data_IF_604457087398
#
_entry.id   IF_604457087398
#
_cell.length_a   1.000
_cell.length_b   1.000
_cell.length_c   1.000
_cell.angle_alpha   90.00
_cell.angle_beta   90.00
_cell.angle_gamma   90.00
#
_symmetry.space_group_name_H-M   'P 1'
#
loop_
_entity.id
_entity.type
_entity.pdbx_description
1 polymer ?
#
# COMPACT_ATOMS: atom_id res chain seq x y z
N UNK A 1 25.71 -1.19 2.31
CA UNK A 1 24.67 -1.75 1.72
C UNK A 1 24.83 -0.69 0.83
N UNK A 2 24.32 -0.58 -0.69
CA UNK A 2 24.39 0.74 -1.47
C UNK A 2 22.65 0.71 -1.42
N UNK A 3 22.29 2.25 -1.14
CA UNK A 3 21.26 2.74 -1.30
C UNK A 3 20.21 2.15 -2.66
N UNK A 4 19.27 1.11 -2.18
CA UNK A 4 18.26 1.17 -3.35
C UNK A 4 17.47 1.97 -3.63
N UNK A 5 17.37 2.91 -4.34
CA UNK A 5 16.65 3.84 -5.04
C UNK A 5 15.75 3.38 -5.68
N UNK A 6 14.63 3.15 -5.56
CA UNK A 6 13.10 2.64 -6.72
C UNK A 6 13.38 3.44 -7.51
N UNK A 7 12.83 2.38 -8.73
CA UNK A 7 12.28 3.62 -10.01
C UNK A 7 11.80 4.91 -9.88
N UNK A 8 11.72 5.90 -10.73
CA UNK A 8 11.11 7.62 -10.62
C UNK A 8 10.06 6.83 -10.73
N UNK A 9 9.13 7.51 -9.83
CA UNK A 9 8.05 7.59 -9.46
C UNK A 9 6.75 6.74 -8.55
N UNK A 10 7.70 5.75 -8.50
CA UNK A 10 7.65 4.68 -7.45
C UNK A 10 8.15 4.90 -5.95
N UNK A 11 7.71 5.87 -5.39
CA UNK A 11 7.88 6.03 -3.84
C UNK A 11 6.79 6.76 -3.03
N UNK A 12 7.05 6.00 -1.82
CA UNK A 12 6.35 7.07 -0.62
C UNK A 12 5.86 8.25 -1.03
N UNK A 13 4.71 8.23 -1.02
CA UNK A 13 4.57 10.46 -1.53
C UNK A 13 5.05 11.36 -0.37
N UNK A 14 5.31 10.76 1.24
CA UNK A 14 6.37 11.53 2.02
C UNK A 14 5.37 12.11 2.62
N UNK A 15 4.11 12.56 2.88
CA UNK A 15 3.71 13.42 3.63
C UNK A 15 1.97 13.70 2.22
N UNK A 16 2.76 13.66 1.02
CA UNK A 16 1.63 14.27 0.31
C UNK A 16 0.61 13.50 0.54
N UNK A 17 0.06 12.47 0.23
CA UNK A 17 -0.61 11.17 0.09
C UNK A 17 -2.33 12.19 0.42
N UNK A 18 -2.81 12.68 1.21
CA UNK A 18 -3.56 13.57 1.58
C UNK A 18 -3.99 14.33 0.27
N UNK A 19 -3.17 15.47 0.16
CA UNK A 19 -3.17 16.30 -0.71
C UNK A 19 -3.62 15.99 -2.03
N UNK A 20 -3.02 14.90 -2.44
CA UNK A 20 -3.04 14.47 -3.55
C UNK A 20 -4.69 13.31 -3.51
N UNK A 21 -4.86 12.71 -2.78
CA UNK A 21 -6.48 12.21 -2.71
C UNK A 21 -7.07 13.46 -2.55
N UNK A 22 -6.96 14.29 -2.21
CA UNK A 22 -8.09 15.34 -2.08
C UNK A 22 -8.31 16.09 -3.88
N UNK A 23 -7.17 15.92 -4.32
CA UNK A 23 -7.09 16.84 -5.63
C UNK A 23 -7.82 15.87 -6.72
N UNK A 24 -7.98 14.14 -6.33
CA UNK A 24 -8.07 13.21 -7.41
C UNK A 24 -7.08 12.69 -8.57
N UNK A 25 -6.24 13.19 -7.41
CA UNK A 25 -4.59 12.50 -8.43
C UNK A 25 -4.49 11.02 -7.99
N UNK A 26 -4.46 10.57 -6.13
CA UNK A 26 -4.90 9.39 -5.62
C UNK A 26 -5.81 8.74 -5.39
N UNK A 27 -6.50 7.59 -5.77
CA UNK A 27 -7.04 7.21 -5.36
C UNK A 27 -7.10 6.11 -3.81
N UNK A 28 -6.13 5.98 -3.58
CA UNK A 28 -6.32 5.13 -2.18
C UNK A 28 -4.30 5.79 -1.63
N UNK A 29 -4.65 5.34 -0.11
CA UNK A 29 -3.20 5.68 0.59
C UNK A 29 -3.37 4.21 1.43
N UNK A 30 -2.26 3.93 2.29
CA UNK A 30 -2.20 2.55 2.65
C UNK A 30 -0.82 2.76 3.36
N UNK A 31 -1.29 2.34 5.08
CA UNK A 31 -0.27 3.04 5.76
C UNK A 31 0.22 1.85 6.69
N UNK A 32 0.73 1.22 7.41
CA UNK A 32 0.87 -0.01 8.62
C UNK A 32 1.77 0.75 9.78
N UNK A 33 0.50 0.52 11.02
CA UNK A 33 0.81 1.52 12.32
C UNK A 33 1.44 0.48 13.21
N UNK A 34 2.83 -0.33 13.74
CA UNK A 34 3.06 -0.76 14.44
C UNK A 34 2.48 -0.28 16.05
N UNK A 35 2.60 -1.54 17.41
CA UNK A 35 2.29 -1.04 18.28
C UNK A 35 2.82 0.53 18.85
N UNK A 36 2.53 0.82 19.12
CA UNK A 36 2.67 2.12 20.16
C UNK A 36 3.29 3.29 18.91
N UNK A 37 2.91 3.38 17.79
CA UNK A 37 3.10 4.53 16.99
C UNK A 37 1.83 5.71 16.28
N UNK A 38 2.52 6.09 16.95
CA UNK A 38 1.45 7.91 16.76
C UNK A 38 1.06 8.00 15.29
N UNK A 39 0.09 8.89 14.92
CA UNK A 39 -0.26 9.28 13.37
C UNK A 39 0.95 9.87 12.98
N UNK A 40 1.61 10.22 13.65
CA UNK A 40 2.54 11.33 12.84
C UNK A 40 3.42 10.80 12.49
N UNK A 41 4.08 9.69 13.04
CA UNK A 41 5.40 8.63 12.94
C UNK A 41 4.68 7.51 11.74
N UNK A 42 3.35 6.87 11.81
CA UNK A 42 2.82 6.68 10.47
C UNK A 42 2.47 7.63 9.00
N UNK A 43 2.13 8.62 9.51
CA UNK A 43 2.44 9.35 8.37
C UNK A 43 0.99 9.98 8.35
N UNK A 44 -0.03 9.47 8.67
CA UNK A 44 -1.52 9.54 8.58
C UNK A 44 -2.25 10.52 9.17
N UNK A 45 -1.25 11.59 10.63
CA UNK A 45 -2.00 12.42 11.19
C UNK A 45 -3.18 13.56 10.86
N UNK A 46 -2.57 13.78 9.18
CA UNK A 46 -3.61 14.60 8.96
C UNK A 46 -4.96 14.12 8.34
N UNK A 47 -5.20 13.04 8.42
CA UNK A 47 -6.89 12.17 7.44
C UNK A 47 -7.80 12.28 8.53
N UNK A 48 -7.55 12.50 9.86
CA UNK A 48 -8.59 12.38 10.77
C UNK A 48 -9.60 13.43 10.58
N UNK A 49 -9.26 14.84 10.24
CA UNK A 49 -10.34 16.06 10.45
C UNK A 49 -10.92 15.55 8.75
N UNK A 50 -10.27 15.17 8.22
CA UNK A 50 -10.89 14.85 6.68
C UNK A 50 -12.06 13.84 6.38
N UNK A 51 -11.27 12.58 7.38
CA UNK A 51 -12.31 11.49 7.45
C UNK A 51 -13.43 11.80 8.49
N UNK A 52 -13.37 12.71 9.29
CA UNK A 52 -14.67 13.13 10.09
C UNK A 52 -15.80 13.88 9.04
N UNK A 53 -15.12 14.86 8.15
CA UNK A 53 -15.91 15.25 7.35
C UNK A 53 -16.53 14.32 6.03
N UNK A 54 -16.40 13.44 6.20
CA UNK A 54 -16.82 12.08 5.12
C UNK A 54 -16.22 12.18 3.80
N UNK A 55 -15.11 13.37 3.71
CA UNK A 55 -14.72 13.52 2.27
C UNK A 55 -13.46 12.74 2.21
N UNK A 56 -13.19 11.47 2.95
CA UNK A 56 -12.39 10.82 2.94
C UNK A 56 -12.87 9.78 3.62
N UNK A 57 -12.33 8.43 3.24
CA UNK A 57 -13.16 6.79 4.16
C UNK A 57 -12.01 6.50 4.43
N UNK A 58 -11.93 5.91 5.99
CA UNK A 58 -10.48 5.12 6.95
C UNK A 58 -11.21 3.79 6.64
N UNK A 59 -10.52 2.94 6.40
CA UNK A 59 -11.07 1.16 6.75
C UNK A 59 -9.55 0.60 7.51
N UNK A 60 -9.74 -0.03 8.15
CA UNK A 60 -8.44 -0.70 9.47
C UNK A 60 -8.50 -2.27 9.12
N UNK A 61 -7.42 -2.98 9.51
CA UNK A 61 -7.45 -4.04 10.33
C UNK A 61 -6.40 -4.58 11.21
N UNK A 62 -6.41 -4.81 12.07
CA UNK A 62 -5.01 -5.31 12.79
C UNK A 62 -4.91 -6.95 13.02
N UNK A 63 -3.22 -7.07 12.33
CA UNK A 63 -3.31 -8.06 12.83
C UNK A 63 -3.04 -9.13 14.19
N UNK A 64 -3.71 -9.73 14.29
CA UNK A 64 -3.31 -10.82 15.55
C UNK A 64 -2.45 -11.03 15.92
N UNK A 65 -1.38 -11.68 15.08
CA UNK A 65 -0.44 -12.27 15.32
C UNK A 65 1.08 -10.87 15.87
N UNK A 66 1.15 -9.99 14.67
CA UNK A 66 2.09 -9.05 15.29
C UNK A 66 1.34 -7.75 15.60
N UNK A 67 -0.04 -7.68 15.84
CA UNK A 67 -0.69 -6.35 16.53
C UNK A 67 -0.43 -4.96 15.47
N UNK A 68 0.06 -5.12 14.46
CA UNK A 68 0.62 -4.15 13.09
C UNK A 68 -1.26 -4.05 13.05
N UNK A 69 -1.02 -2.41 12.73
CA UNK A 69 -2.77 -2.19 12.22
C UNK A 69 -2.44 -1.69 10.99
N UNK A 70 -3.04 -2.41 9.87
CA UNK A 70 -3.11 -1.62 8.44
C UNK A 70 -4.44 -1.05 8.13
N UNK A 71 -3.61 0.56 7.21
CA UNK A 71 -5.02 1.57 7.83
C UNK A 71 -4.89 2.21 6.48
N UNK A 72 -5.92 1.80 5.58
CA UNK A 72 -6.16 2.54 4.06
C UNK A 72 -7.21 3.58 4.11
N UNK A 73 -7.05 4.36 3.05
CA UNK A 73 -7.88 5.90 3.39
C UNK A 73 -8.49 6.17 1.39
N UNK A 74 -9.64 6.49 1.28
CA UNK A 74 -9.92 6.81 -0.13
C UNK A 74 -10.82 7.34 -0.01
N UNK A 75 -10.80 7.75 -1.69
CA UNK A 75 -12.85 8.74 -1.54
C UNK A 75 -13.60 7.78 -1.82
N UNK A 76 -14.72 8.77 -1.13
CA UNK A 76 -15.72 7.66 -1.36
C UNK A 76 -16.32 6.84 -1.77
N UNK A 77 -16.25 7.26 -3.51
CA UNK A 77 -16.16 6.35 -4.63
C UNK A 77 -15.19 5.20 -4.84
N UNK A 78 -14.06 4.97 -4.17
CA UNK A 78 -13.05 4.47 -4.08
C UNK A 78 -13.02 3.60 -3.15
N UNK A 79 -14.42 3.24 -2.34
CA UNK A 79 -14.60 2.37 -1.40
C UNK A 79 -13.97 1.06 -1.92
N UNK A 80 -13.57 0.57 -2.58
CA UNK A 80 -13.59 -0.45 -3.36
C UNK A 80 -12.43 -1.50 -3.23
N UNK A 81 -11.32 -0.29 -3.65
CA UNK A 81 -10.14 -0.40 -3.45
C UNK A 81 -9.72 -1.15 -2.30
N UNK A 82 -9.74 -0.06 -0.50
CA UNK A 82 -9.60 -0.45 0.55
C UNK A 82 -10.02 -1.71 0.94
N UNK A 83 -10.75 -2.20 0.46
CA UNK A 83 -11.71 -3.15 0.78
C UNK A 83 -10.90 -4.29 0.67
N UNK A 84 -10.50 -4.23 -1.08
CA UNK A 84 -9.82 -5.43 -1.86
C UNK A 84 -8.42 -5.31 -1.30
N UNK A 85 -7.59 -3.93 -0.93
CA UNK A 85 -6.40 -4.25 -0.21
C UNK A 85 -6.33 -5.20 0.79
N UNK A 86 -7.62 -4.89 1.80
CA UNK A 86 -7.19 -5.53 3.25
C UNK A 86 -7.42 -7.11 2.88
N UNK A 87 -8.37 -7.33 2.28
CA UNK A 87 -8.52 -8.70 1.71
C UNK A 87 -7.47 -9.38 1.26
N UNK A 88 -6.53 -8.62 0.14
CA UNK A 88 -5.01 -9.56 -0.46
C UNK A 88 -4.57 -10.06 0.91
N UNK A 89 -4.15 -8.28 1.77
CA UNK A 89 -3.79 -8.17 2.66
C UNK A 89 -4.01 -9.72 3.71
N UNK A 90 -5.15 -10.23 3.93
CA UNK A 90 -5.00 -11.12 4.77
C UNK A 90 -5.04 -12.15 4.49
N UNK A 91 -5.32 -12.40 3.04
CA UNK A 91 -4.40 -13.41 2.14
C UNK A 91 -3.40 -14.02 2.01
N UNK A 92 -2.49 -12.65 1.96
CA UNK A 92 -1.32 -13.02 1.62
C UNK A 92 -0.81 -13.18 3.55
N UNK A 93 -1.68 -13.07 4.82
CA UNK A 93 -1.07 -13.52 5.90
C UNK A 93 -1.48 -14.66 6.03
N UNK A 94 -2.68 -15.55 5.64
CA UNK A 94 -2.68 -16.85 5.83
C UNK A 94 -2.26 -17.69 4.79
N UNK A 95 -1.35 -17.19 4.01
CA UNK A 95 -0.69 -18.03 2.68
C UNK A 95 -1.56 -18.12 1.29
N UNK A 96 -3.00 -18.12 1.66
CA UNK A 96 -4.08 -18.61 0.89
C UNK A 96 -3.87 -17.66 -0.65
N UNK A 97 -3.36 -16.50 -0.72
CA UNK A 97 -2.85 -15.52 -1.99
C UNK A 97 -1.66 -16.45 -2.82
N UNK A 98 -0.93 -17.16 -2.39
CA UNK A 98 0.29 -17.78 -3.44
C UNK A 98 -0.49 -18.95 -3.55
N UNK A 99 -1.11 -19.60 -3.24
CA UNK A 99 -2.12 -20.71 -4.01
C UNK A 99 -2.86 -20.14 -5.57
N UNK A 100 -3.16 -18.62 -5.50
CA UNK A 100 -3.31 -18.12 -7.09
C UNK A 100 -2.56 -16.90 -7.41
N UNK A 101 -1.92 -16.64 -6.48
CA UNK A 101 -1.21 -15.25 -7.17
C UNK A 101 -0.04 -15.58 -6.89
N UNK A 102 1.25 -15.51 -8.22
CA UNK A 102 2.41 -15.01 -7.66
C UNK A 102 2.25 -13.53 -7.29
N UNK A 103 3.96 -13.44 -6.49
CA UNK A 103 4.59 -12.20 -5.98
C UNK A 103 4.53 -11.15 -6.85
N UNK A 104 4.59 -11.47 -7.98
CA UNK A 104 4.74 -10.00 -9.25
C UNK A 104 3.20 -9.73 -9.32
N UNK A 105 2.00 -10.62 -9.53
CA UNK A 105 0.27 -10.35 -9.68
C UNK A 105 0.46 -9.53 -8.43
N UNK A 106 0.25 -10.21 -7.32
CA UNK A 106 0.17 -9.58 -5.72
C UNK A 106 0.52 -8.31 -5.85
N UNK A 107 2.38 -7.61 -6.39
CA UNK A 107 2.39 -6.28 -6.61
C UNK A 107 1.94 -5.57 -7.64
N UNK A 108 1.49 -6.23 -8.67
CA UNK A 108 0.37 -5.74 -9.50
C UNK A 108 -0.52 -4.99 -9.39
N UNK A 109 -1.45 -6.24 -8.35
CA UNK A 109 -2.71 -5.81 -7.75
C UNK A 109 -2.43 -4.85 -6.77
N UNK A 110 -1.43 -4.59 -5.90
CA UNK A 110 -0.98 -3.18 -4.68
C UNK A 110 -1.07 -2.20 -5.71
N UNK A 111 0.27 -2.20 -6.50
CA UNK A 111 0.55 -1.06 -7.65
C UNK A 111 -0.88 -0.26 -7.96
N UNK A 112 -1.47 -0.97 -8.94
CA UNK A 112 -3.08 -0.79 -9.22
C UNK A 112 -4.59 -0.25 -7.98
N UNK A 113 -4.29 -0.81 -7.20
CA UNK A 113 -5.13 -0.44 -6.27
C UNK A 113 -4.68 1.30 -5.88
N UNK A 114 -3.27 1.13 -5.58
CA UNK A 114 -2.61 2.66 -5.15
C UNK A 114 -2.70 3.68 -5.91
N UNK A 115 -3.26 3.22 -7.34
CA UNK A 115 -3.52 3.79 -8.33
C UNK A 115 -2.02 4.83 -9.06
N UNK A 116 -1.45 3.96 -9.20
CA UNK A 116 0.16 3.65 -10.11
C UNK A 116 -0.51 3.23 -11.48
N UNK A 117 0.09 4.21 -12.46
CA UNK A 117 -0.03 3.81 -13.60
C UNK A 117 0.45 2.42 -14.25
N UNK A 118 -0.33 1.44 -15.27
CA UNK A 118 0.12 0.84 -15.69
C UNK A 118 1.84 0.39 -16.12
N UNK A 119 2.40 1.76 -16.95
CA UNK A 119 3.98 1.75 -17.16
C UNK A 119 4.78 1.77 -15.85
N UNK A 120 4.43 2.13 -14.55
CA UNK A 120 5.10 2.37 -13.65
C UNK A 120 5.03 0.86 -12.69
N UNK A 121 3.81 0.45 -12.33
CA UNK A 121 3.69 -0.83 -11.90
C UNK A 121 4.67 -1.80 -12.46
N UNK A 122 4.66 -2.01 -14.05
CA UNK A 122 5.16 -2.86 -14.73
C UNK A 122 7.03 -2.58 -15.10
N UNK A 123 7.33 -1.33 -14.50
CA UNK A 123 9.02 -0.83 -14.44
C UNK A 123 9.28 -1.46 -12.75
N UNK A 124 8.25 -1.44 -11.89
CA UNK A 124 8.16 -1.94 -10.62
C UNK A 124 8.39 -3.32 -11.11
N UNK A 125 7.65 -3.77 -11.10
CA UNK A 125 7.79 -5.40 -10.92
C UNK A 125 8.89 -5.77 -11.93
N UNK A 126 9.43 -5.36 -13.06
CA UNK A 126 10.66 -6.10 -13.73
C UNK A 126 12.04 -5.47 -12.68
N UNK A 127 11.92 -4.41 -11.77
CA UNK A 127 12.89 -4.04 -11.51
C UNK A 127 12.98 -5.33 -10.25
N UNK A 128 11.90 -5.21 -9.36
CA UNK A 128 11.98 -5.98 -8.71
C UNK A 128 12.28 -7.56 -8.63
N UNK A 129 11.49 -8.01 -10.08
CA UNK A 129 12.11 -9.44 -10.75
C UNK A 129 13.47 -9.93 -10.93
N UNK A 130 14.41 -8.61 -11.74
CA UNK A 130 16.06 -8.27 -11.75
C UNK A 130 16.61 -8.88 -10.39
N UNK A 131 16.24 -7.80 -9.18
CA UNK A 131 16.52 -8.42 -7.61
C UNK A 131 17.16 -9.45 -7.68
N UNK A 132 15.90 -10.13 -7.67
CA UNK A 132 15.83 -11.67 -7.23
C UNK A 132 16.53 -12.93 -8.29
N UNK A 133 17.18 -12.24 -9.56
CA UNK A 133 17.57 -13.21 -10.16
C UNK A 133 19.15 -12.72 -9.35
N UNK A 134 19.44 -11.67 -8.66
CA UNK A 134 20.90 -11.03 -8.96
C UNK A 134 20.98 -11.77 -7.73
N UNK A 135 20.17 -11.88 -6.39
CA UNK A 135 20.22 -13.18 -5.17
C UNK A 135 19.92 -14.35 -5.40
N UNK A 136 20.16 -15.26 -5.59
CA UNK A 136 19.22 -16.29 -5.47
C UNK A 136 19.28 -17.02 -4.25
N UNK A 137 20.12 -16.18 -3.41
CA UNK A 137 20.24 -17.22 -1.99
C UNK A 137 19.10 -17.15 -0.75
N UNK A 138 17.76 -17.14 -0.82
CA UNK A 138 16.69 -16.90 0.42
C UNK A 138 15.33 -17.84 -0.46
N UNK A 139 15.68 -19.26 -0.21
CA UNK A 139 14.55 -19.73 0.31
C UNK A 139 15.02 -20.63 1.41
#
# INVERSE_FOLDING_TARGET
MPKRTPPKGIAPYNGRELELMLRGDKPMALFAAEPGMDTEDVGDAHFGPIVEEGRILKFSQVDSKTSVEERCYCLPTEEWRCKLSLLIARMCRSEAAFDVFTPNDLARLEGTLLGYSKESVEAFVAHAASLKFLNPSTD
#
